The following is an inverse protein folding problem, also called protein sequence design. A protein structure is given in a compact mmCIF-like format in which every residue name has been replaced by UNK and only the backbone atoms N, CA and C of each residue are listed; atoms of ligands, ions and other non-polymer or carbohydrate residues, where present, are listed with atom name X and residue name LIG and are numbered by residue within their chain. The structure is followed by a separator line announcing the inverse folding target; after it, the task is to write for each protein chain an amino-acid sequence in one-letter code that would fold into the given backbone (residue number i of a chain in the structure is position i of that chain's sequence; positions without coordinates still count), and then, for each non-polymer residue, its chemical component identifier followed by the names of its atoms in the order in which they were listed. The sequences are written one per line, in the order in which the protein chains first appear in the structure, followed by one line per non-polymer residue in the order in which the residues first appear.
data_IF_283761777183
#
_entry.id   IF_283761777183
#
_cell.length_a   1.000
_cell.length_b   1.000
_cell.length_c   1.000
_cell.angle_alpha   90.00
_cell.angle_beta   90.00
_cell.angle_gamma   90.00
#
_symmetry.space_group_name_H-M   'P 1'
#
loop_
_entity.id
_entity.type
_entity.pdbx_description
1 polymer ?
#
# COMPACT_ATOMS: atom_id res chain seq x y z
N UNK A 1 6.37 7.32 10.07
CA UNK A 1 6.95 6.89 8.82
C UNK A 1 8.19 5.99 8.90
N UNK A 2 9.12 5.89 10.19
CA UNK A 2 10.76 4.74 9.72
C UNK A 2 9.98 3.48 9.61
N UNK A 3 8.67 2.78 9.50
CA UNK A 3 7.91 1.55 9.09
C UNK A 3 8.22 1.70 8.01
N UNK A 4 7.37 2.38 7.27
CA UNK A 4 7.46 2.75 5.68
C UNK A 4 8.72 2.65 5.02
N UNK A 5 9.45 3.18 5.09
CA UNK A 5 10.42 3.73 4.78
C UNK A 5 11.59 2.51 4.88
N UNK A 6 11.68 1.69 6.12
CA UNK A 6 12.20 0.55 5.78
C UNK A 6 11.99 -0.87 5.34
N UNK A 7 10.48 -0.64 4.67
CA UNK A 7 9.84 -1.65 3.60
C UNK A 7 9.44 -2.59 4.48
N UNK A 8 9.24 -2.40 5.77
CA UNK A 8 8.62 -3.19 6.97
C UNK A 8 7.17 -4.08 6.81
N UNK A 9 6.36 -2.34 5.80
CA UNK A 9 4.89 -1.97 5.62
C UNK A 9 4.91 -3.08 3.99
N UNK A 10 5.68 -3.35 3.60
CA UNK A 10 5.96 -3.51 2.05
C UNK A 10 6.21 -5.45 2.14
N UNK A 11 4.95 -5.99 1.45
CA UNK A 11 4.95 -7.59 1.72
C UNK A 11 5.73 -8.25 1.18
N UNK A 12 5.80 -7.19 -0.24
CA UNK A 12 7.00 -7.26 -1.51
C UNK A 12 8.49 -7.73 -0.93
N UNK A 13 9.07 -7.50 0.66
CA UNK A 13 10.48 -7.06 0.74
C UNK A 13 10.54 -8.60 2.18
N UNK A 14 9.58 -8.75 2.10
CA UNK A 14 9.65 -10.27 3.05
C UNK A 14 9.68 -11.75 2.57
N UNK A 15 10.72 -11.81 2.19
CA UNK A 15 11.53 -12.72 1.53
C UNK A 15 10.78 -14.11 2.36
N UNK A 16 10.31 -14.06 3.24
CA UNK A 16 9.72 -15.91 3.98
C UNK A 16 8.12 -15.86 3.44
N UNK A 17 7.51 -14.86 2.66
CA UNK A 17 6.43 -14.95 2.33
C UNK A 17 6.45 -15.78 1.05
N UNK A 18 5.23 -16.28 0.18
CA UNK A 18 5.04 -16.93 -0.73
C UNK A 18 4.85 -15.60 -1.72
N UNK A 19 5.11 -15.91 -3.16
CA UNK A 19 5.06 -14.76 -3.72
C UNK A 19 3.59 -14.22 -4.21
N UNK A 20 2.43 -15.13 -4.00
CA UNK A 20 1.34 -14.36 -4.50
C UNK A 20 0.85 -13.54 -2.62
N UNK A 21 1.50 -14.23 -1.97
CA UNK A 21 1.33 -13.69 -0.37
C UNK A 21 1.89 -12.23 -0.33
N UNK A 22 2.64 -11.92 -1.25
CA UNK A 22 3.34 -10.47 -1.52
C UNK A 22 2.83 -9.89 -2.03
N UNK A 23 1.94 -10.44 -2.88
CA UNK A 23 0.37 -9.42 -3.88
C UNK A 23 -0.01 -8.30 -3.44
N UNK A 24 -0.18 -7.17 -3.90
CA UNK A 24 -0.80 -5.97 -3.05
C UNK A 24 -2.32 -6.24 -2.60
N UNK A 25 -2.13 -6.05 -1.14
CA UNK A 25 -3.89 -5.84 -0.80
C UNK A 25 -5.04 -5.25 -1.21
N UNK A 26 -4.44 -4.54 -1.77
CA UNK A 26 -5.73 -3.73 -2.70
C UNK A 26 -6.20 -4.39 -4.28
N UNK A 27 -5.08 -4.36 -5.11
CA UNK A 27 -5.57 -4.54 -6.47
C UNK A 27 -5.11 -5.85 -6.73
N UNK A 28 -3.59 -7.30 -5.83
CA UNK A 28 -3.80 -8.11 -6.04
C UNK A 28 -2.95 -8.24 -7.32
N UNK A 29 -2.45 -7.49 -7.98
CA UNK A 29 -1.80 -7.56 -9.31
C UNK A 29 -0.18 -7.74 -9.46
N UNK A 30 0.53 -6.90 -8.69
CA UNK A 30 1.95 -6.86 -8.66
C UNK A 30 2.29 -7.03 -7.22
N UNK A 31 3.66 -6.98 -6.69
CA UNK A 31 4.40 -6.85 -5.62
C UNK A 31 4.03 -5.69 -4.78
N UNK A 32 3.46 -5.51 -3.39
CA UNK A 32 3.14 -4.44 -2.43
C UNK A 32 4.27 -4.04 -1.91
N UNK A 33 4.45 -2.93 -2.63
CA UNK A 33 5.92 -1.90 -2.63
C UNK A 33 5.61 -1.08 -2.44
N UNK A 34 6.21 0.24 -2.23
CA UNK A 34 5.73 1.63 -2.39
C UNK A 34 6.20 2.21 -3.85
N UNK A 35 6.83 1.83 -4.52
CA UNK A 35 6.57 2.03 -6.06
C UNK A 35 5.72 1.51 -6.89
N UNK A 36 5.02 0.39 -6.63
CA UNK A 36 3.63 0.02 -6.36
C UNK A 36 2.60 0.77 -6.19
N UNK A 37 2.55 0.80 -4.98
CA UNK A 37 1.65 1.70 -4.43
C UNK A 37 1.12 3.21 -5.02
N UNK A 38 2.57 4.01 -5.23
CA UNK A 38 2.79 5.25 -5.97
C UNK A 38 2.40 5.15 -7.36
N UNK A 39 3.03 4.34 -8.39
CA UNK A 39 2.67 4.72 -9.40
C UNK A 39 2.01 3.52 -10.43
N UNK A 40 1.94 2.56 -9.80
CA UNK A 40 1.42 1.31 -10.69
C UNK A 40 -0.19 0.78 -10.17
N UNK A 41 -0.37 1.10 -8.60
CA UNK A 41 -1.55 0.93 -8.32
C UNK A 41 -2.92 1.31 -8.72
N UNK A 42 -3.56 0.86 -9.29
CA UNK A 42 -5.08 1.78 -9.51
C UNK A 42 -5.45 2.13 -8.48
N UNK A 43 -5.94 1.14 -7.22
CA UNK A 43 -6.85 1.93 -6.39
C UNK A 43 -6.25 2.61 -5.56
N UNK A 44 -5.10 2.70 -5.90
CA UNK A 44 -4.23 4.47 -4.87
C UNK A 44 -4.55 5.52 -5.93
N UNK A 45 -4.01 5.23 -6.98
CA UNK A 45 -4.58 6.21 -8.28
C UNK A 45 -5.54 6.68 -8.49
N UNK A 46 -6.80 5.80 -8.09
CA UNK A 46 -7.83 6.46 -7.79
C UNK A 46 -8.65 7.01 -6.29
N UNK A 47 -7.83 6.74 -5.70
CA UNK A 47 -8.18 7.20 -4.54
C UNK A 47 -7.23 8.33 -4.16
N UNK A 48 -5.98 8.82 -4.51
CA UNK A 48 -5.07 8.96 -4.10
C UNK A 48 -4.49 10.16 -4.91
N UNK A 49 -3.43 11.25 -4.17
CA UNK A 49 -2.82 11.81 -4.88
C UNK A 49 -1.58 11.73 -6.01
N UNK A 50 -1.79 11.85 -6.85
CA UNK A 50 -0.38 11.58 -7.90
C UNK A 50 1.01 12.23 -7.59
N UNK A 51 1.99 11.61 -7.36
CA UNK A 51 3.76 12.33 -7.17
C UNK A 51 3.49 12.43 -5.87
N UNK A 52 3.19 11.91 -4.73
CA UNK A 52 3.65 12.50 -3.19
C UNK A 52 4.50 10.92 -3.35
N UNK A 53 5.67 12.14 -2.80
CA UNK A 53 7.48 11.46 -2.62
C UNK A 53 6.91 11.23 -1.06
N UNK A 54 6.39 10.12 -0.63
CA UNK A 54 6.54 9.36 0.91
C UNK A 54 7.85 9.17 1.62
N UNK A 55 8.99 9.34 0.85
CA UNK A 55 10.04 9.27 1.60
C UNK A 55 10.82 10.58 2.15
N UNK A 56 9.91 11.68 1.68
CA UNK A 56 10.55 12.55 1.82
C UNK A 56 10.51 13.58 3.39
N UNK A 57 11.44 13.71 3.52
CA UNK A 57 11.34 14.34 5.10
C UNK A 57 10.46 15.67 5.35
N UNK A 58 9.67 16.21 4.60
CA UNK A 58 8.88 17.41 4.54
C UNK A 58 7.06 16.95 5.00
N UNK A 59 7.39 15.28 5.70
CA UNK A 59 5.68 15.70 6.25
C UNK A 59 4.77 15.25 5.55
N UNK A 60 4.95 15.29 4.00
CA UNK A 60 3.80 15.17 3.12
C UNK A 60 3.22 13.43 2.97
N UNK A 61 4.92 12.77 3.13
CA UNK A 61 4.20 11.18 3.05
C UNK A 61 3.74 10.57 4.54
N UNK A 62 3.45 11.65 5.10
CA UNK A 62 2.43 10.94 6.72
C UNK A 62 0.84 10.83 6.12
N UNK A 63 0.35 12.05 5.37
CA UNK A 63 -0.94 12.05 4.53
C UNK A 63 -1.09 10.85 3.63
N UNK A 64 -0.19 10.65 3.16
CA UNK A 64 -0.29 9.70 2.16
C UNK A 64 -0.23 8.22 2.72
N UNK A 65 0.61 8.28 3.92
CA UNK A 65 0.32 6.71 4.89
C UNK A 65 -0.74 6.43 5.40
N UNK A 66 -1.42 7.68 5.76
CA UNK A 66 -2.76 7.54 6.87
C UNK A 66 -3.73 7.71 5.58
N UNK A 67 -3.84 8.04 4.15
CA UNK A 67 -4.82 7.63 3.09
C UNK A 67 -4.05 5.86 2.93
N UNK A 68 -3.75 5.51 2.82
CA UNK A 68 -3.14 4.05 2.80
C UNK A 68 -3.48 2.93 3.54
N UNK A 69 -3.47 3.45 4.76
CA UNK A 69 -3.80 2.50 5.95
C UNK A 69 -5.60 2.82 5.86
N UNK A 70 -6.06 3.90 5.58
CA UNK A 70 -7.84 3.62 5.24
C UNK A 70 -7.90 3.17 4.11
N UNK A 71 -7.66 2.93 3.01
CA UNK A 71 -8.29 2.00 1.49
C UNK A 71 -7.90 0.88 2.17
N UNK A 72 -6.78 0.57 2.68
CA UNK A 72 -6.53 -0.56 3.44
C UNK A 72 -7.55 -1.54 3.93
N UNK A 73 -7.71 -0.59 4.67
CA UNK A 73 -9.22 -0.70 5.71
C UNK A 73 -10.34 -1.24 5.29
N UNK A 74 -10.74 0.22 4.55
CA UNK A 74 -12.04 -0.05 3.11
C UNK A 74 -11.97 -1.49 2.97
N UNK A 75 -11.11 -2.24 1.71
CA UNK A 75 -10.86 -3.00 1.26
C UNK A 75 -10.40 -4.10 1.98
N UNK A 76 -10.53 -4.25 2.96
CA UNK A 76 -10.71 -5.49 3.89
C UNK A 76 -12.23 -5.47 4.78
N UNK A 77 -12.98 -4.61 5.01
CA UNK A 77 -14.04 -4.45 5.26
C UNK A 77 -15.00 -4.81 4.30
N UNK A 78 -14.78 -4.58 2.82
CA UNK A 78 -15.46 -5.08 1.77
C UNK A 78 -15.13 -6.41 1.55
N UNK A 79 -13.92 -7.07 1.40
CA UNK A 79 -13.93 -8.50 1.42
C UNK A 79 -14.58 -9.37 2.43
N UNK A 80 -14.57 -8.94 3.68
CA UNK A 80 -15.30 -8.84 5.20
C UNK A 80 -17.06 -9.68 4.56
N UNK A 81 -17.95 -8.26 4.48
CA UNK A 81 -18.43 -8.01 3.12
C UNK A 81 -18.75 -9.18 2.09
N UNK A 82 -18.28 -9.05 1.46
CA UNK A 82 -18.29 -10.39 0.30
C UNK A 82 -17.98 -11.63 0.68
N UNK A 83 -17.68 -12.02 1.82
CA UNK A 83 -17.14 -13.29 2.58
C UNK A 83 -18.70 -13.84 3.37
N UNK A 84 -19.70 -13.09 3.65
CA UNK A 84 -20.67 -12.99 4.41
C UNK A 84 -22.04 -13.29 3.36
#
# INVERSE_FOLDING_TARGET
IARWRCGNEERGNKYWMKEEERKCRLCERERENVEHLKNRCEYVREKGERGVDVLDEDGRGIRWMEMIERVRGERERERERERM
#
